data_IF_042891581661
#
_entry.id   IF_042891581661
#
_cell.length_a   1.000
_cell.length_b   1.000
_cell.length_c   1.000
_cell.angle_alpha   90.00
_cell.angle_beta   90.00
_cell.angle_gamma   90.00
#
_symmetry.space_group_name_H-M   'P 1'
#
loop_
_entity.id
_entity.type
_entity.pdbx_description
1 polymer ?
#
# COMPACT_ATOMS: atom_id res chain seq x y z
N UNK A 1 -21.64 -36.06 12.13
CA UNK A 1 -20.52 -36.05 11.95
C UNK A 1 -19.58 -34.53 11.94
N UNK A 2 -19.59 -33.82 13.23
CA UNK A 2 -19.44 -34.04 14.52
C UNK A 2 -18.27 -34.89 14.36
N UNK A 3 -16.93 -34.13 14.31
CA UNK A 3 -15.78 -34.20 15.22
C UNK A 3 -14.67 -34.10 14.19
N UNK A 4 -14.55 -32.57 14.57
CA UNK A 4 -13.14 -32.23 14.43
C UNK A 4 -12.43 -31.84 15.90
N UNK A 5 -11.92 -32.41 16.44
CA UNK A 5 -10.99 -32.49 17.30
C UNK A 5 -10.67 -30.77 17.34
N UNK A 6 -10.48 -29.81 18.58
CA UNK A 6 -10.40 -28.78 18.97
C UNK A 6 -8.85 -29.13 19.55
N UNK A 7 -7.63 -29.28 18.70
CA UNK A 7 -6.24 -28.98 18.86
C UNK A 7 -6.00 -27.54 18.73
N UNK A 8 -5.91 -26.83 19.99
CA UNK A 8 -5.27 -25.64 20.58
C UNK A 8 -5.41 -24.16 19.09
N UNK A 9 -6.35 -23.95 19.03
CA UNK A 9 -6.11 -22.39 18.68
C UNK A 9 -6.16 -21.70 19.64
N UNK A 10 -4.88 -21.05 19.82
CA UNK A 10 -4.50 -19.69 20.62
C UNK A 10 -5.15 -18.71 20.28
N UNK A 11 -6.26 -18.57 19.86
CA UNK A 11 -7.16 -17.30 19.43
C UNK A 11 -7.59 -16.85 20.55
N UNK A 12 -7.54 -15.95 20.69
CA UNK A 12 -8.13 -15.04 21.88
C UNK A 12 -10.02 -15.03 21.07
N UNK A 13 -10.21 -14.88 20.56
CA UNK A 13 -11.94 -14.47 19.61
C UNK A 13 -11.31 -15.18 17.70
N UNK A 14 -12.69 -15.92 17.61
CA UNK A 14 -12.69 -16.79 16.31
C UNK A 14 -13.36 -15.89 15.62
N UNK A 15 -13.56 -15.91 14.40
CA UNK A 15 -13.45 -15.23 12.95
C UNK A 15 -15.06 -14.96 13.16
N UNK A 16 -15.93 -15.19 13.42
CA UNK A 16 -17.29 -14.61 13.87
C UNK A 16 -17.92 -14.43 15.22
N UNK A 17 -17.08 -14.41 16.01
CA UNK A 17 -16.99 -14.06 17.58
C UNK A 17 -17.29 -12.37 17.30
N UNK A 18 -18.12 -12.09 18.68
CA UNK A 18 -19.08 -10.81 18.56
C UNK A 18 -17.96 -10.32 20.12
N UNK A 19 -16.69 -9.63 19.76
CA UNK A 19 -16.41 -9.03 21.00
C UNK A 19 -17.06 -8.20 21.81
N UNK A 20 -17.15 -7.78 22.89
CA UNK A 20 -17.38 -6.51 23.65
C UNK A 20 -16.84 -5.28 22.97
N UNK A 21 -18.17 -4.52 22.81
CA UNK A 21 -18.01 -3.02 21.90
C UNK A 21 -16.81 -2.08 22.08
N UNK A 22 -16.31 -1.91 23.08
CA UNK A 22 -14.65 -1.68 23.93
C UNK A 22 -13.68 -2.48 23.12
N UNK A 23 -13.63 -3.63 23.22
CA UNK A 23 -12.42 -4.16 22.41
C UNK A 23 -12.44 -4.43 21.33
N UNK A 24 -13.70 -4.78 20.87
CA UNK A 24 -13.29 -4.43 18.85
C UNK A 24 -13.67 -2.84 18.96
N UNK A 25 -13.69 -1.86 19.57
CA UNK A 25 -13.38 -0.39 18.93
C UNK A 25 -11.92 -0.06 19.02
N UNK A 26 -11.38 -0.68 20.19
CA UNK A 26 -9.73 -0.59 20.24
C UNK A 26 -9.17 -1.23 19.38
N UNK A 27 -9.42 -2.59 18.67
CA UNK A 27 -9.03 -3.29 17.67
C UNK A 27 -9.31 -2.82 16.80
N UNK A 28 -10.41 -1.84 16.12
CA UNK A 28 -10.38 -1.62 14.88
C UNK A 28 -9.01 -0.47 14.95
N UNK A 29 -9.19 0.74 16.22
CA UNK A 29 -8.13 1.62 16.48
C UNK A 29 -6.85 1.28 15.84
N UNK A 30 -6.60 0.30 16.66
CA UNK A 30 -4.75 -0.56 16.67
C UNK A 30 -4.81 -0.33 15.07
N UNK A 31 -5.82 -1.37 14.46
CA UNK A 31 -5.55 -2.24 13.16
C UNK A 31 -5.56 -0.90 12.12
N UNK A 32 -6.40 0.23 12.69
CA UNK A 32 -6.69 1.64 11.77
C UNK A 32 -4.90 2.04 11.38
N UNK A 33 -4.73 2.21 12.79
CA UNK A 33 -2.93 3.00 12.99
C UNK A 33 -2.02 2.11 12.14
N UNK A 34 -2.13 0.63 12.76
CA UNK A 34 -0.88 -0.02 12.22
C UNK A 34 -1.36 0.01 10.33
N UNK A 35 -1.96 0.28 9.34
CA UNK A 35 -2.67 0.23 8.08
C UNK A 35 -2.17 1.89 7.82
N UNK A 36 -2.20 2.70 8.76
CA UNK A 36 -2.37 4.05 8.59
C UNK A 36 -1.13 4.49 7.42
N UNK A 37 0.20 3.82 8.38
CA UNK A 37 1.55 4.51 7.33
C UNK A 37 1.69 3.68 5.96
N UNK A 38 1.52 2.57 5.92
CA UNK A 38 1.43 1.96 4.49
C UNK A 38 0.71 2.12 3.59
N UNK A 39 -0.72 2.72 4.06
CA UNK A 39 -1.69 3.09 2.97
C UNK A 39 -1.34 4.49 2.24
N UNK A 40 -0.90 5.50 3.20
CA UNK A 40 -0.35 6.66 2.83
C UNK A 40 0.70 6.93 2.00
N UNK A 41 1.62 6.54 2.80
CA UNK A 41 3.35 6.33 2.14
C UNK A 41 3.24 6.13 0.31
N UNK A 42 2.90 5.49 -0.29
CA UNK A 42 2.65 5.35 -1.70
C UNK A 42 2.36 6.47 -2.85
N UNK A 43 1.23 7.15 -2.16
CA UNK A 43 0.75 8.40 -2.39
C UNK A 43 1.74 9.66 -2.13
N UNK A 44 2.03 9.57 -1.10
CA UNK A 44 3.40 10.57 -1.20
C UNK A 44 4.64 10.40 -1.18
N UNK A 45 5.06 9.00 -1.64
CA UNK A 45 6.54 8.95 -2.76
C UNK A 45 6.23 9.28 -3.86
N UNK A 46 5.00 8.97 -4.70
CA UNK A 46 4.77 9.30 -6.01
C UNK A 46 4.41 10.95 -5.93
N UNK A 47 3.56 11.23 -5.26
CA UNK A 47 3.57 12.86 -5.08
C UNK A 47 4.87 13.48 -4.45
N UNK A 48 6.18 13.17 -4.20
CA UNK A 48 7.20 13.64 -3.98
C UNK A 48 8.29 13.81 -5.10
N UNK A 49 8.23 12.26 -5.87
CA UNK A 49 8.81 11.43 -6.64
C UNK A 49 8.70 12.53 -8.37
N UNK A 50 7.34 12.71 -8.46
CA UNK A 50 6.71 13.47 -9.67
C UNK A 50 6.87 15.21 -9.46
N UNK A 51 6.57 15.77 -7.88
CA UNK A 51 6.57 17.12 -7.89
C UNK A 51 5.78 17.70 -7.99
N UNK A 52 4.39 16.56 -8.09
CA UNK A 52 2.82 16.97 -7.83
C UNK A 52 2.58 18.14 -6.92
N UNK A 53 1.88 18.80 -6.91
CA UNK A 53 1.05 20.00 -6.00
C UNK A 53 0.79 19.34 -4.88
N UNK A 54 0.55 20.08 -3.62
CA UNK A 54 0.63 19.75 -2.43
C UNK A 54 -1.52 19.16 -2.11
N UNK A 55 -1.98 20.03 -3.47
CA UNK A 55 -3.40 19.71 -3.47
C UNK A 55 -3.25 18.35 -3.93
N UNK A 56 -2.52 17.81 -4.96
CA UNK A 56 -3.31 16.98 -6.35
C UNK A 56 -2.46 15.58 -5.17
N UNK A 57 -1.78 15.87 -4.11
CA UNK A 57 -1.13 14.26 -3.31
C UNK A 57 -1.86 14.51 -2.42
N UNK A 58 -2.10 15.50 -1.83
CA UNK A 58 -3.44 15.13 -0.63
C UNK A 58 -4.68 14.87 -0.97
N UNK A 59 -5.10 15.04 -2.62
CA UNK A 59 -6.36 14.11 -3.17
C UNK A 59 -5.87 12.79 -3.06
N UNK A 60 -4.89 12.67 -3.74
CA UNK A 60 -4.76 10.65 -3.52
C UNK A 60 -4.31 10.25 -2.61
N UNK A 61 -3.69 10.89 -1.79
CA UNK A 61 -3.76 10.01 -0.29
C UNK A 61 -5.58 10.02 0.16
N UNK A 62 -6.43 11.14 -0.15
CA UNK A 62 -7.89 10.72 0.37
C UNK A 62 -8.50 10.11 -0.50
N UNK A 63 -8.18 10.00 -1.88
CA UNK A 63 -9.12 8.85 -2.74
C UNK A 63 -8.13 7.27 -2.16
N UNK A 64 -7.13 7.41 -1.77
CA UNK A 64 -6.50 5.95 -1.61
C UNK A 64 -7.11 5.22 -0.41
N UNK A 65 -7.40 6.10 1.01
CA UNK A 65 -7.90 6.04 2.24
C UNK A 65 -9.17 5.85 1.94
N UNK A 66 -10.29 5.84 1.36
CA UNK A 66 -11.36 5.80 0.78
C UNK A 66 -11.71 4.58 -0.17
N UNK A 67 -10.67 4.57 -0.87
CA UNK A 67 -10.53 3.27 -1.86
C UNK A 67 -10.49 1.79 -0.74
N UNK A 68 -9.44 2.44 0.19
CA UNK A 68 -8.81 1.57 1.07
C UNK A 68 -10.35 0.87 2.09
N UNK A 69 -10.99 1.74 2.23
CA UNK A 69 -12.26 1.43 3.29
C UNK A 69 -13.03 1.13 2.73
N UNK A 70 -13.30 1.12 1.65
CA UNK A 70 -14.58 0.44 0.73
C UNK A 70 -13.83 -1.02 0.36
N UNK A 71 -12.67 -1.13 -0.59
CA UNK A 71 -11.79 -2.17 -0.09
C UNK A 71 -12.06 -3.36 0.55
N UNK A 72 -11.78 -3.31 2.12
CA UNK A 72 -11.66 -3.50 2.99
C UNK A 72 -13.00 -3.84 3.64
N UNK A 73 -14.14 -3.00 3.11
CA UNK A 73 -15.41 -3.53 3.52
C UNK A 73 -16.11 -4.71 2.50
N UNK A 74 -15.67 -4.73 1.54
CA UNK A 74 -16.14 -5.20 0.04
C UNK A 74 -15.13 -6.59 0.60
N UNK A 75 -14.15 -6.74 1.17
CA UNK A 75 -13.14 -8.44 1.19
C UNK A 75 -13.69 -8.76 2.39
N UNK A 76 -13.84 -8.32 3.37
CA UNK A 76 -14.27 -8.55 4.86
C UNK A 76 -15.74 -9.06 4.77
N UNK A 77 -16.86 -8.33 3.81
CA UNK A 77 -18.17 -8.99 3.55
C UNK A 77 -18.07 -10.23 2.47
N UNK A 78 -18.47 -11.53 2.86
CA UNK A 78 -18.62 -12.42 1.57
C UNK A 78 -20.05 -12.32 1.14
N UNK A 79 -20.37 -11.90 -0.37
CA UNK A 79 -21.32 -11.58 -1.13
C UNK A 79 -20.98 -12.93 -2.54
N UNK A 80 -21.06 -13.93 -2.21
CA UNK A 80 -21.35 -15.07 -2.43
C UNK A 80 -19.92 -15.23 -3.59
N UNK A 81 -19.41 -14.56 -4.57
CA UNK A 81 -17.82 -15.01 -5.09
C UNK A 81 -17.60 -13.64 -5.33
N UNK A 82 -17.35 -12.53 -4.52
CA UNK A 82 -17.07 -11.07 -3.86
C UNK A 82 -17.04 -11.59 -2.66
N UNK A 83 -15.93 -11.08 -2.14
CA UNK A 83 -15.37 -10.87 -0.65
C UNK A 83 -14.77 -12.57 0.04
N UNK A 84 -13.76 -12.21 0.76
CA UNK A 84 -13.34 -13.68 1.36
C UNK A 84 -14.05 -14.27 2.61
N UNK A 85 -14.83 -13.03 3.08
CA UNK A 85 -15.26 -13.66 4.11
C UNK A 85 -14.15 -13.44 5.62
N UNK A 86 -13.35 -12.73 5.18
CA UNK A 86 -12.08 -13.30 6.48
C UNK A 86 -11.42 -11.64 6.49
N UNK A 87 -10.59 -11.49 7.39
CA UNK A 87 -10.15 -9.68 7.83
C UNK A 87 -9.11 -9.37 7.19
N UNK A 88 -9.65 -9.47 5.86
CA UNK A 88 -8.54 -9.29 4.09
C UNK A 88 -8.56 -7.43 4.35
N UNK A 89 -7.67 -7.27 4.93
CA UNK A 89 -7.52 -5.45 5.17
C UNK A 89 -6.89 -4.82 3.63
N UNK A 90 -7.52 -4.12 3.51
CA UNK A 90 -7.02 -3.58 1.74
C UNK A 90 -6.15 -2.82 1.94
N UNK A 91 -5.04 -2.51 1.27
CA UNK A 91 -3.52 -1.57 1.38
C UNK A 91 -3.61 -0.99 -0.17
N UNK A 92 -2.79 -0.11 -0.12
CA UNK A 92 -1.98 0.58 -1.42
C UNK A 92 -0.52 -0.47 -1.91
N UNK A 93 -1.20 -1.51 -3.09
CA UNK A 93 0.14 -1.90 -3.31
C UNK A 93 1.74 -1.06 -3.49
N UNK A 94 2.66 -1.43 -3.07
CA UNK A 94 3.73 -0.74 -2.65
C UNK A 94 4.91 -1.27 -4.46
N UNK A 95 4.09 -2.47 -4.86
CA UNK A 95 5.12 -2.52 -6.36
C UNK A 95 4.50 -1.98 -7.40
N UNK A 96 3.88 -1.22 -7.80
CA UNK A 96 3.34 -0.37 -8.01
C UNK A 96 3.83 1.09 -8.44
N UNK A 97 4.30 1.47 -7.02
CA UNK A 97 4.83 2.80 -6.53
C UNK A 97 6.02 3.12 -7.49
N UNK A 98 7.19 2.29 -7.82
CA UNK A 98 8.08 2.43 -9.02
C UNK A 98 8.19 2.23 -10.32
N UNK A 99 6.91 1.78 -10.99
CA UNK A 99 6.37 1.71 -12.24
C UNK A 99 5.77 2.95 -12.48
N UNK A 100 5.32 3.68 -11.21
CA UNK A 100 4.43 4.51 -11.54
C UNK A 100 5.57 6.03 -10.97
N UNK A 101 6.61 5.92 -10.65
CA UNK A 101 7.43 7.16 -10.44
C UNK A 101 7.89 6.71 -11.71
N UNK A 102 8.48 5.52 -12.46
CA UNK A 102 8.86 5.47 -13.81
C UNK A 102 8.83 5.81 -14.98
N UNK A 103 6.96 4.95 -14.91
CA UNK A 103 6.07 6.43 -15.96
C UNK A 103 5.56 7.58 -16.29
N UNK A 104 5.49 8.17 -14.82
CA UNK A 104 4.97 9.63 -14.57
C UNK A 104 6.68 10.68 -15.21
N UNK A 105 7.96 10.39 -14.34
CA UNK A 105 8.91 10.53 -15.05
C UNK A 105 9.17 10.69 -16.48
N UNK A 106 9.03 9.56 -17.49
CA UNK A 106 9.19 9.34 -18.76
C UNK A 106 8.28 10.15 -19.01
N UNK A 107 6.86 10.67 -18.74
CA UNK A 107 5.64 11.06 -18.95
C UNK A 107 6.24 12.93 -18.97
N UNK A 108 7.05 13.33 -17.46
CA UNK A 108 7.02 14.91 -17.47
C UNK A 108 8.53 15.35 -18.43
N UNK A 109 9.27 14.46 -18.79
CA UNK A 109 10.32 14.62 -19.26
C UNK A 109 9.62 14.53 -21.03
N UNK A 110 9.00 14.48 -21.88
CA UNK A 110 8.01 14.20 -22.75
C UNK A 110 7.18 15.58 -22.53
N UNK A 111 7.47 16.44 -21.38
CA UNK A 111 6.56 17.80 -21.07
C UNK A 111 4.94 17.79 -21.10
N UNK A 112 4.24 16.35 -20.63
CA UNK A 112 3.16 16.39 -20.19
C UNK A 112 2.83 17.32 -19.42
N UNK A 113 1.75 17.73 -19.37
CA UNK A 113 1.09 18.00 -18.18
C UNK A 113 0.87 17.30 -16.63
N UNK A 114 0.25 18.18 -15.72
CA UNK A 114 0.35 17.12 -14.34
C UNK A 114 -1.15 16.33 -14.34
N UNK A 115 -2.10 17.33 -15.06
CA UNK A 115 -3.55 16.20 -15.47
C UNK A 115 -3.41 15.09 -15.97
N UNK A 116 -2.68 15.38 -17.21
CA UNK A 116 -2.45 14.67 -18.16
C UNK A 116 -1.93 13.27 -17.65
N UNK A 117 -0.50 13.17 -16.58
CA UNK A 117 0.06 11.78 -16.40
C UNK A 117 -0.82 11.75 -15.07
N UNK A 118 -1.11 12.69 -14.21
CA UNK A 118 -2.36 11.65 -13.01
C UNK A 118 -3.51 11.00 -13.89
N UNK A 119 -4.28 11.60 -14.62
CA UNK A 119 -5.06 10.97 -15.64
C UNK A 119 -4.24 9.53 -16.09
N UNK A 120 -3.54 9.47 -16.79
CA UNK A 120 -3.15 8.54 -17.40
C UNK A 120 -2.68 7.53 -16.04
N UNK A 121 -1.90 8.10 -15.28
CA UNK A 121 -1.46 7.15 -14.14
C UNK A 121 -2.67 6.36 -13.31
N UNK A 122 -3.86 7.01 -13.13
CA UNK A 122 -5.34 6.21 -12.83
C UNK A 122 -5.43 5.45 -14.08
N UNK A 123 -6.15 5.61 -15.11
CA UNK A 123 -5.99 5.17 -16.37
C UNK A 123 -5.65 3.63 -16.62
N UNK A 124 -4.19 3.68 -16.25
CA UNK A 124 -3.18 2.44 -16.63
C UNK A 124 -3.52 2.13 -15.20
N UNK A 125 -3.56 2.49 -14.15
CA UNK A 125 -4.23 1.11 -12.92
C UNK A 125 -5.72 0.50 -12.79
N UNK A 126 -6.65 1.61 -13.54
CA UNK A 126 -7.62 1.23 -13.93
C UNK A 126 -7.64 -0.06 -14.82
N UNK A 127 -7.57 0.35 -15.78
CA UNK A 127 -7.17 -1.21 -17.04
C UNK A 127 -6.04 -2.43 -16.53
N UNK A 128 -5.07 -2.12 -14.86
CA UNK A 128 -4.55 -2.82 -14.82
C UNK A 128 -5.59 -3.70 -14.02
N UNK A 129 -6.18 -3.05 -13.15
CA UNK A 129 -7.23 -4.31 -12.00
C UNK A 129 -7.87 -4.83 -12.94
N UNK A 130 -8.49 -5.04 -13.75
CA UNK A 130 -8.92 -5.95 -15.08
C UNK A 130 -8.52 -6.90 -14.85
N UNK A 131 -6.75 -6.90 -15.32
CA UNK A 131 -5.98 -7.81 -15.31
C UNK A 131 -5.51 -8.59 -14.56
N UNK A 132 -5.87 -7.66 -13.65
CA UNK A 132 -4.68 -8.59 -12.20
C UNK A 132 -6.53 -9.27 -11.66
N UNK A 133 -7.77 -8.78 -11.71
CA UNK A 133 -8.80 -9.50 -11.74
C UNK A 133 -8.83 -11.14 -12.57
N UNK A 134 -8.53 -10.58 -14.14
CA UNK A 134 -8.18 -12.08 -15.22
C UNK A 134 -7.38 -12.57 -14.51
N UNK A 135 -5.94 -12.54 -14.03
CA UNK A 135 -4.84 -13.30 -13.60
C UNK A 135 -5.26 -14.09 -12.16
N UNK A 136 -6.20 -13.79 -12.03
CA UNK A 136 -6.98 -14.51 -10.41
C UNK A 136 -7.67 -15.87 -10.91
N UNK A 137 -7.91 -16.04 -11.62
CA UNK A 137 -7.96 -17.36 -12.78
C UNK A 137 -7.35 -18.09 -12.77
N UNK A 138 -6.47 -17.72 -13.14
CA UNK A 138 -4.67 -18.78 -13.61
C UNK A 138 -4.14 -18.58 -12.15
N UNK A 139 -4.46 -17.95 -11.28
CA UNK A 139 -3.57 -18.24 -9.92
C UNK A 139 -3.42 -19.58 -9.57
N UNK A 140 -4.15 -20.92 -9.68
CA UNK A 140 -3.66 -22.09 -9.28
C UNK A 140 -3.12 -22.60 -9.77
N UNK A 141 -2.94 -22.53 -10.95
CA UNK A 141 -1.46 -22.99 -12.10
C UNK A 141 -0.49 -22.69 -12.11
N UNK A 142 -0.56 -21.31 -11.58
CA UNK A 142 0.86 -20.71 -11.27
C UNK A 142 1.67 -21.05 -9.88
N UNK A 143 0.88 -21.67 -9.14
CA UNK A 143 1.32 -22.20 -8.16
C UNK A 143 2.63 -23.15 -8.32
N UNK A 144 2.56 -23.48 -9.19
CA UNK A 144 4.08 -24.20 -9.21
C UNK A 144 4.97 -23.46 -9.64
N UNK A 145 5.35 -22.25 -9.80
CA UNK A 145 5.74 -21.57 -10.45
C UNK A 145 6.31 -20.47 -9.30
N UNK A 146 5.18 -19.98 -8.57
CA UNK A 146 5.19 -19.00 -7.77
C UNK A 146 5.29 -19.38 -6.13
N UNK A 147 6.44 -19.99 -6.32
CA UNK A 147 6.86 -20.69 -4.65
C UNK A 147 6.66 -19.62 -3.70
N UNK A 148 6.88 -19.92 -2.37
CA UNK A 148 6.78 -19.36 -1.16
C UNK A 148 8.32 -18.25 -1.53
N UNK A 149 9.84 -19.40 -1.81
CA UNK A 149 10.60 -18.74 -2.32
C UNK A 149 10.83 -17.34 -3.47
N UNK A 150 9.91 -17.60 -4.13
CA UNK A 150 10.17 -16.75 -5.58
C UNK A 150 9.11 -15.68 -5.12
N UNK A 151 8.32 -15.94 -3.86
CA UNK A 151 7.18 -14.71 -3.78
C UNK A 151 7.91 -13.48 -3.23
N UNK A 152 8.71 -14.73 -1.95
CA UNK A 152 9.40 -13.76 -0.85
C UNK A 152 10.59 -13.15 -1.23
N UNK A 153 11.28 -13.54 -2.21
CA UNK A 153 11.75 -12.62 -3.29
C UNK A 153 11.38 -11.47 -3.36
N UNK A 154 10.73 -11.57 -4.13
CA UNK A 154 10.18 -10.33 -4.99
C UNK A 154 9.55 -9.44 -4.13
N UNK A 155 8.94 -9.86 -3.24
CA UNK A 155 8.97 -8.57 -1.71
C UNK A 155 10.17 -8.12 -1.17
N UNK A 156 11.14 -9.07 -0.93
CA UNK A 156 12.53 -8.34 -0.71
C UNK A 156 12.52 -6.90 -1.84
N UNK A 157 12.68 -7.62 -2.97
CA UNK A 157 13.20 -6.75 -4.17
C UNK A 157 12.29 -5.54 -3.96
N UNK A 158 10.66 -5.78 -4.39
CA UNK A 158 10.17 -4.39 -3.66
C UNK A 158 10.41 -3.85 -2.67
N UNK A 159 11.10 -4.24 -1.32
CA UNK A 159 11.12 -3.75 -0.40
C UNK A 159 12.87 -2.72 -0.02
N UNK A 160 13.55 -3.69 -1.11
CA UNK A 160 15.03 -2.79 -1.29
C UNK A 160 15.11 -2.07 -2.64
N UNK A 161 13.94 -1.96 -3.47
CA UNK A 161 14.05 -0.80 -4.47
C UNK A 161 13.38 0.57 -3.89
N UNK A 162 12.66 0.63 -2.49
CA UNK A 162 11.91 1.63 -1.83
C UNK A 162 13.33 2.20 -0.81
N UNK A 163 14.12 1.56 -0.65
CA UNK A 163 15.14 2.14 0.53
C UNK A 163 15.81 3.38 0.02
N UNK A 164 15.56 3.72 -0.89
CA UNK A 164 16.36 4.53 -1.84
C UNK A 164 15.85 5.49 -1.66
N UNK A 165 14.05 5.58 -1.74
CA UNK A 165 13.01 6.50 -1.41
C UNK A 165 13.11 7.39 0.28
N UNK A 166 13.53 6.12 0.61
CA UNK A 166 13.05 5.97 2.68
C UNK A 166 14.87 6.99 2.49
N UNK A 167 15.68 6.70 2.20
CA UNK A 167 17.12 7.47 2.35
C UNK A 167 17.14 8.86 1.84
N UNK A 168 16.21 9.16 1.23
CA UNK A 168 16.00 10.91 0.82
C UNK A 168 14.85 11.48 1.41
N UNK A 169 13.77 10.88 1.87
CA UNK A 169 12.80 11.06 2.95
C UNK A 169 13.58 11.90 4.44
N UNK A 170 14.46 10.64 4.59
CA UNK A 170 15.29 10.45 5.72
C UNK A 170 16.63 11.77 5.78
N UNK A 171 16.82 12.25 4.87
CA UNK A 171 17.90 13.31 4.72
C UNK A 171 17.36 14.49 4.16
N UNK A 172 15.64 14.99 4.03
CA UNK A 172 15.12 15.94 4.44
C UNK A 172 14.33 16.01 3.05
N UNK A 173 14.09 14.92 2.11
CA UNK A 173 13.37 14.92 1.00
C UNK A 173 13.53 15.39 -0.41
N UNK A 174 12.88 15.29 -1.05
CA UNK A 174 13.61 15.87 -2.74
C UNK A 174 13.25 17.26 -2.44
N UNK A 175 13.13 18.21 -2.61
CA UNK A 175 12.94 19.57 -1.50
C UNK A 175 14.70 19.97 -1.10
N UNK A 176 14.78 19.36 -0.35
CA UNK A 176 16.55 19.24 0.95
C UNK A 176 17.54 18.95 -0.31
N UNK A 177 17.15 17.97 -1.20
CA UNK A 177 18.20 17.47 -2.29
C UNK A 177 18.35 18.74 -3.56
N UNK A 178 17.28 19.56 -3.83
CA UNK A 178 17.34 20.77 -4.32
C UNK A 178 17.78 21.63 -4.13
N UNK A 179 17.66 22.00 -2.90
CA UNK A 179 18.07 23.05 -2.07
C UNK A 179 19.76 23.15 -1.33
N UNK A 180 20.19 21.95 -1.76
CA UNK A 180 21.86 21.82 -0.96
C UNK A 180 21.90 21.76 0.41
N UNK A 181 20.55 21.11 0.84
CA UNK A 181 20.78 21.50 2.50
C UNK A 181 20.27 19.28 3.11
N UNK A 182 20.91 18.98 1.82
CA UNK A 182 20.28 17.32 1.90
C UNK A 182 21.15 16.56 3.17
N UNK A 183 20.45 15.94 4.11
CA UNK A 183 21.42 15.26 5.27
C UNK A 183 21.73 16.39 6.66
N UNK A 184 21.41 17.26 6.49
CA UNK A 184 21.39 18.39 7.77
C UNK A 184 21.02 18.00 8.77
N UNK A 185 21.69 18.33 10.05
CA UNK A 185 21.44 17.73 11.52
C UNK A 185 20.17 17.52 11.77
N UNK A 186 18.99 18.70 11.28
CA UNK A 186 17.85 19.14 12.04
C UNK A 186 17.02 17.69 11.27
N UNK A 187 17.44 17.41 9.56
CA UNK A 187 16.42 16.38 9.09
C UNK A 187 16.79 14.94 9.67
N UNK A 188 18.20 14.54 9.74
CA UNK A 188 18.69 13.40 10.64
C UNK A 188 18.48 13.48 11.68
N UNK A 189 18.29 14.41 12.63
CA UNK A 189 17.86 13.99 14.09
C UNK A 189 16.37 13.99 13.92
N UNK A 190 15.13 14.77 13.11
CA UNK A 190 14.26 13.99 13.38
C UNK A 190 14.00 12.71 12.60
N UNK A 191 14.69 12.09 11.49
CA UNK A 191 14.44 11.13 11.01
C UNK A 191 14.94 10.03 12.27
N UNK A 192 16.26 10.32 12.91
CA UNK A 192 16.75 9.37 14.31
C UNK A 192 15.58 9.29 15.06
N UNK A 193 14.92 10.15 15.21
CA UNK A 193 13.95 10.28 16.67
C UNK A 193 12.80 9.68 16.45
N UNK A 194 12.34 9.09 14.46
CA UNK A 194 11.37 8.60 14.48
C UNK A 194 11.83 7.37 14.72
N UNK A 195 12.64 6.93 14.54
CA UNK A 195 13.54 5.42 14.11
C UNK A 195 13.10 4.83 15.71
N UNK A 196 13.76 5.67 16.68
CA UNK A 196 13.58 5.18 18.04
C UNK A 196 12.63 4.65 18.65
#
# INVERSE_FOLDING_TARGET
>A
MSDINHAGSDLIFELEDRPPFHQALVGAITHLLAIFVPMVTPALIVGAALQLSAETTAYLVSMAMIASGIGTWLQVNRYGIVGSGLLSIQSVNFSFVTVMIALGSSMKSDGFHEELIMSSLLGVSFVGAFLVVGSSFILPYLRRVITPTVSGIVVLMIGLSLIKVGIIDFGGGFAAKSSGTFGNYEHLGVGLLVLI
#
